data_IF_191098614470
#
_entry.id   IF_191098614470
#
_cell.length_a   1.000
_cell.length_b   1.000
_cell.length_c   1.000
_cell.angle_alpha   90.00
_cell.angle_beta   90.00
_cell.angle_gamma   90.00
#
_symmetry.space_group_name_H-M   'P 1'
#
loop_
_entity.id
_entity.type
_entity.pdbx_description
1 polymer ?
#
# COMPACT_ATOMS: atom_id res chain seq x y z
N UNK A 1 -18.08 12.87 9.41
CA UNK A 1 -17.02 11.98 8.50
C UNK A 1 -17.74 10.85 8.45
N UNK A 2 -17.90 10.76 6.76
CA UNK A 2 -18.56 8.95 6.37
C UNK A 2 -17.19 8.23 7.16
N UNK A 3 -16.20 8.70 7.55
CA UNK A 3 -15.13 7.92 7.75
C UNK A 3 -14.97 7.30 9.49
N UNK A 4 -15.88 8.16 10.30
CA UNK A 4 -15.92 7.85 11.47
C UNK A 4 -16.69 6.81 12.02
N UNK A 5 -17.29 5.87 10.84
CA UNK A 5 -18.03 4.83 11.20
C UNK A 5 -17.56 3.37 10.50
N UNK A 6 -17.37 2.58 11.43
CA UNK A 6 -16.82 1.34 11.08
C UNK A 6 -17.53 0.94 9.38
N UNK A 7 -17.19 0.89 8.81
CA UNK A 7 -17.33 -0.20 7.30
C UNK A 7 -16.34 -0.43 6.58
N UNK A 8 -16.63 -1.37 6.09
CA UNK A 8 -15.34 -2.44 5.03
C UNK A 8 -15.25 -1.21 3.81
N UNK A 9 -14.23 -1.15 3.19
CA UNK A 9 -13.47 -0.74 2.14
C UNK A 9 -13.26 -2.28 1.08
N UNK A 10 -12.96 -2.06 -0.18
CA UNK A 10 -12.27 -2.85 -1.04
C UNK A 10 -11.31 -2.13 -1.66
N UNK A 11 -9.92 -2.19 -0.70
CA UNK A 11 -9.08 -1.06 -1.58
C UNK A 11 -8.04 -1.35 -2.56
N UNK A 12 -7.99 -0.67 -3.50
CA UNK A 12 -6.82 -1.40 -4.68
C UNK A 12 -5.49 -0.48 -4.53
N UNK A 13 -4.68 -1.39 -4.58
CA UNK A 13 -3.20 -0.27 -4.39
C UNK A 13 -1.97 -0.57 -5.37
N UNK A 14 -2.08 0.37 -6.16
CA UNK A 14 -0.96 0.45 -7.51
C UNK A 14 -0.15 1.16 -7.02
N UNK A 15 1.29 0.77 -7.39
CA UNK A 15 2.30 1.54 -7.22
C UNK A 15 2.98 1.88 -8.67
N UNK A 16 3.38 3.19 -9.09
CA UNK A 16 3.75 3.96 -10.39
C UNK A 16 5.27 3.73 -10.50
N UNK A 17 5.89 2.74 -11.47
CA UNK A 17 7.36 2.87 -11.51
C UNK A 17 7.94 3.39 -12.83
N UNK A 18 9.18 4.09 -12.21
CA UNK A 18 9.75 4.53 -13.67
C UNK A 18 11.50 4.11 -13.56
N UNK A 19 11.92 3.20 -14.41
CA UNK A 19 12.86 3.84 -14.77
C UNK A 19 13.67 3.10 -16.60
N UNK A 20 14.49 2.25 -16.56
CA UNK A 20 15.81 1.93 -17.53
C UNK A 20 14.73 0.81 -18.40
N UNK A 21 14.52 0.15 -19.86
CA UNK A 21 14.09 -0.88 -19.70
C UNK A 21 15.42 -1.35 -20.21
N UNK A 22 15.29 -3.07 -19.39
CA UNK A 22 16.72 -3.33 -19.53
C UNK A 22 16.89 -4.21 -21.35
N UNK A 23 18.20 -4.00 -21.90
CA UNK A 23 18.59 -3.90 -22.86
C UNK A 23 19.59 -5.14 -22.96
N UNK A 24 20.26 -5.66 -22.18
CA UNK A 24 20.88 -6.65 -21.98
C UNK A 24 20.87 -8.26 -22.47
N UNK A 25 20.97 -8.38 -24.13
CA UNK A 25 20.45 -9.13 -24.52
C UNK A 25 21.00 -10.72 -23.44
N UNK A 26 19.83 -11.61 -23.79
CA UNK A 26 19.82 -12.72 -23.68
C UNK A 26 19.62 -13.53 -22.14
N UNK A 27 19.04 -12.23 -21.49
CA UNK A 27 18.50 -12.48 -19.57
C UNK A 27 17.17 -12.14 -20.00
N UNK A 28 16.43 -12.99 -18.77
CA UNK A 28 15.19 -13.28 -19.11
C UNK A 28 14.49 -11.75 -18.58
N UNK A 29 14.57 -10.93 -17.96
CA UNK A 29 14.30 -9.13 -18.25
C UNK A 29 14.73 -8.57 -19.53
N UNK A 30 14.98 -8.99 -20.48
CA UNK A 30 15.45 -8.30 -21.62
C UNK A 30 14.19 -7.59 -21.99
N UNK A 31 13.80 -6.27 -22.70
CA UNK A 31 13.09 -5.48 -22.54
C UNK A 31 11.77 -5.08 -22.28
N UNK A 32 12.31 -5.82 -20.66
CA UNK A 32 11.33 -5.30 -19.49
C UNK A 32 11.77 -4.05 -18.40
N UNK A 33 11.04 -3.04 -18.23
CA UNK A 33 11.68 -2.58 -16.80
C UNK A 33 12.35 -3.22 -15.50
N UNK A 34 11.06 -3.99 -15.48
CA UNK A 34 11.22 -4.65 -14.13
C UNK A 34 10.69 -6.53 -13.91
N UNK A 35 11.51 -7.19 -13.48
CA UNK A 35 10.14 -8.85 -13.11
C UNK A 35 9.10 -8.29 -12.37
N UNK A 36 8.05 -8.21 -13.01
CA UNK A 36 6.75 -8.04 -11.87
C UNK A 36 6.60 -9.06 -10.91
N UNK A 37 7.07 -10.04 -11.02
CA UNK A 37 6.58 -10.60 -9.93
C UNK A 37 7.37 -10.28 -8.77
N UNK A 38 9.12 -9.54 -9.01
CA UNK A 38 9.60 -9.28 -7.88
C UNK A 38 8.63 -8.00 -7.30
N UNK A 39 8.53 -7.22 -7.97
CA UNK A 39 7.44 -5.84 -7.43
C UNK A 39 6.49 -6.41 -6.66
N UNK A 40 5.54 -7.35 -6.91
CA UNK A 40 4.31 -7.97 -6.38
C UNK A 40 4.47 -8.75 -5.05
N UNK A 41 5.70 -9.38 -4.90
CA UNK A 41 6.13 -9.65 -3.86
C UNK A 41 6.88 -8.63 -2.98
N UNK A 42 7.00 -7.40 -2.98
CA UNK A 42 7.75 -6.49 -2.62
C UNK A 42 6.22 -5.83 -2.09
N UNK A 43 4.98 -5.36 -2.99
CA UNK A 43 3.20 -5.47 -2.25
C UNK A 43 2.90 -6.25 -1.33
N UNK A 44 2.99 -7.05 -2.23
CA UNK A 44 2.19 -8.01 -0.85
C UNK A 44 2.68 -8.63 0.05
N UNK A 45 4.14 -8.57 0.10
CA UNK A 45 4.58 -8.39 2.02
C UNK A 45 4.76 -6.92 2.59
N UNK A 46 4.68 -6.14 2.14
CA UNK A 46 4.23 -4.94 2.91
C UNK A 46 2.84 -3.99 3.02
N UNK A 47 2.34 -4.43 1.85
CA UNK A 47 0.67 -3.82 2.10
C UNK A 47 -0.13 -4.67 2.11
N UNK A 48 -0.02 -5.73 1.21
CA UNK A 48 -1.43 -6.88 0.91
C UNK A 48 -1.40 -7.97 2.56
N UNK A 49 -0.21 -8.21 2.47
CA UNK A 49 -0.26 -9.11 3.83
C UNK A 49 -0.47 -8.30 5.28
N UNK A 50 -0.30 -6.98 5.14
CA UNK A 50 -0.03 -6.21 6.29
C UNK A 50 -1.81 -6.00 6.37
N UNK A 51 -2.34 -5.87 5.40
CA UNK A 51 -4.16 -5.14 5.52
C UNK A 51 -5.01 -5.89 5.21
N UNK A 52 -4.71 -7.20 4.63
CA UNK A 52 -5.76 -8.24 4.13
C UNK A 52 -6.04 -8.60 5.54
N UNK A 53 -7.68 -8.44 4.92
CA UNK A 53 -9.13 -8.85 6.42
C UNK A 53 -8.71 -8.22 7.60
N UNK A 54 -7.95 -7.04 7.65
CA UNK A 54 -7.80 -6.31 8.87
C UNK A 54 -8.48 -4.86 8.90
N UNK A 55 -9.02 -4.78 10.00
CA UNK A 55 -9.71 -3.30 10.61
C UNK A 55 -8.47 -2.45 10.46
N UNK A 56 -8.62 -1.43 9.55
CA UNK A 56 -7.82 0.06 10.19
C UNK A 56 -8.25 0.92 10.79
N UNK A 57 -7.57 1.17 12.01
CA UNK A 57 -8.04 2.02 13.05
C UNK A 57 -7.09 2.73 13.50
N UNK A 58 -7.26 4.05 13.53
CA UNK A 58 -6.55 5.00 14.18
C UNK A 58 -6.01 4.92 15.43
N UNK A 59 -5.04 5.05 16.12
CA UNK A 59 -4.92 5.00 17.24
C UNK A 59 -5.46 5.46 18.46
N UNK A 60 -5.74 6.92 18.14
CA UNK A 60 -6.64 7.67 19.02
C UNK A 60 -8.30 7.34 18.53
N UNK A 61 -9.06 6.50 18.38
CA UNK A 61 -10.24 6.10 17.82
C UNK A 61 -10.92 5.33 19.12
N UNK A 62 -10.66 5.62 20.56
CA UNK A 62 -10.78 4.80 21.31
C UNK A 62 -12.48 3.93 21.33
N UNK A 63 -13.29 4.80 20.27
CA UNK A 63 -14.51 4.02 20.36
C UNK A 63 -14.10 3.03 19.33
N UNK A 64 -13.90 2.85 18.23
CA UNK A 64 -13.32 1.95 17.02
C UNK A 64 -12.81 0.99 18.15
N UNK A 65 -11.58 1.54 18.77
CA UNK A 65 -10.88 -0.06 19.11
C UNK A 65 -11.31 -0.60 20.35
N UNK A 66 -12.41 0.17 21.31
CA UNK A 66 -13.07 -0.39 22.00
C UNK A 66 -14.38 -1.50 21.89
N UNK A 67 -14.66 -0.61 20.15
CA UNK A 67 -16.28 -1.66 19.62
C UNK A 67 -14.88 -3.11 19.08
N UNK A 68 -13.78 -3.31 18.75
CA UNK A 68 -13.14 -3.74 18.10
C UNK A 68 -13.07 -5.11 19.15
N UNK A 69 -12.66 -4.67 20.41
CA UNK A 69 -12.36 -5.43 21.40
C UNK A 69 -13.59 -6.17 22.19
N UNK A 70 -14.26 -5.83 21.54
CA UNK A 70 -15.74 -6.75 22.25
C UNK A 70 -16.27 -7.24 21.24
N UNK A 71 -15.53 -7.97 19.77
CA UNK A 71 -15.80 -8.55 18.92
C UNK A 71 -15.44 -10.29 19.01
N UNK A 72 -16.06 -10.99 18.43
CA UNK A 72 -15.29 -12.38 18.72
C UNK A 72 -13.80 -12.45 18.36
N UNK A 73 -13.17 -13.69 18.14
CA UNK A 73 -11.92 -13.79 18.02
C UNK A 73 -11.92 -14.04 16.58
N UNK A 74 -10.69 -13.92 15.83
CA UNK A 74 -10.58 -14.46 14.17
C UNK A 74 -10.78 -12.90 13.89
N UNK A 75 -10.96 -11.34 13.85
CA UNK A 75 -10.64 -10.55 13.17
C UNK A 75 -8.86 -10.12 13.16
N UNK A 76 -8.71 -9.25 12.34
CA UNK A 76 -7.31 -8.64 13.01
C UNK A 76 -7.63 -7.02 12.70
N UNK A 77 -6.71 -6.57 13.48
CA UNK A 77 -6.91 -5.30 13.87
C UNK A 77 -5.81 -4.28 12.87
N UNK A 78 -5.46 -3.69 12.74
CA UNK A 78 -3.99 -2.67 12.29
C UNK A 78 -4.25 -1.34 12.73
N UNK A 79 -3.29 -0.58 13.80
CA UNK A 79 -3.58 0.29 14.40
C UNK A 79 -2.93 1.45 14.05
N UNK A 80 -3.68 2.40 13.50
CA UNK A 80 -2.34 3.05 12.39
C UNK A 80 -1.68 4.62 13.00
N UNK A 81 -1.06 4.95 13.50
CA UNK A 81 -0.53 6.93 14.17
C UNK A 81 -1.27 7.44 13.18
N UNK A 82 -2.33 7.27 12.59
CA UNK A 82 -2.78 8.59 11.55
C UNK A 82 -4.45 7.77 11.19
N UNK A 83 -5.81 8.63 10.69
CA UNK A 83 -6.60 8.00 10.08
C UNK A 83 -6.50 7.64 8.78
N UNK A 84 -6.99 6.28 8.94
CA UNK A 84 -7.03 5.72 7.67
C UNK A 84 -8.02 6.55 6.50
N UNK A 85 -7.83 7.57 5.98
CA UNK A 85 -8.46 8.04 5.24
C UNK A 85 -7.35 7.34 3.18
N UNK A 86 -8.35 7.60 2.37
CA UNK A 86 -7.27 7.30 1.24
C UNK A 86 -6.38 8.17 0.98
N UNK A 87 -5.80 9.74 1.23
CA UNK A 87 -5.23 9.85 0.93
C UNK A 87 -3.81 9.45 2.35
N UNK A 88 -4.34 9.43 3.41
CA UNK A 88 -3.10 9.57 4.65
C UNK A 88 -2.60 7.55 3.97
N UNK A 89 -3.13 6.94 3.65
CA UNK A 89 -2.99 5.53 3.05
C UNK A 89 -1.72 5.48 2.27
N UNK A 90 -2.74 6.23 1.23
CA UNK A 90 -1.45 6.87 -0.19
C UNK A 90 0.23 6.50 0.35
N UNK A 91 -0.04 7.62 0.93
CA UNK A 91 1.28 8.39 1.58
C UNK A 91 2.13 7.28 2.24
N UNK A 92 1.01 6.59 3.29
CA UNK A 92 1.75 5.46 4.08
C UNK A 92 2.14 3.75 3.55
N UNK A 93 1.89 3.70 2.41
CA UNK A 93 1.90 2.61 1.46
C UNK A 93 2.93 3.27 0.51
N UNK A 94 3.55 4.54 0.30
CA UNK A 94 4.52 4.77 -0.35
C UNK A 94 5.64 4.69 0.46
N UNK A 95 5.52 4.84 1.70
CA UNK A 95 6.68 4.89 2.79
C UNK A 95 7.39 3.58 3.04
N UNK A 96 5.74 2.52 3.11
CA UNK A 96 6.25 1.13 3.01
C UNK A 96 6.68 0.95 1.90
N UNK A 97 6.86 1.09 0.72
CA UNK A 97 7.10 0.28 -0.48
C UNK A 97 9.06 0.53 -1.31
N UNK A 98 8.56 2.31 -0.88
CA UNK A 98 10.01 3.01 -1.57
C UNK A 98 11.47 2.54 -0.86
N UNK A 99 11.53 2.38 0.39
CA UNK A 99 12.69 1.92 0.75
C UNK A 99 13.39 0.20 0.33
N UNK A 100 12.03 -0.27 -0.11
CA UNK A 100 12.76 -1.50 -0.25
C UNK A 100 12.85 -1.38 -2.23
N UNK A 101 12.46 -0.46 -2.94
CA UNK A 101 12.62 -0.40 -4.25
C UNK A 101 14.03 0.54 -4.22
N UNK A 102 14.07 0.92 -3.33
CA UNK A 102 15.87 1.67 -3.44
C UNK A 102 16.61 0.59 -3.04
N UNK A 103 16.47 -0.23 -2.08
CA UNK A 103 17.58 -1.29 -1.96
C UNK A 103 17.65 -2.36 -2.71
N UNK A 104 16.62 -2.74 -3.46
CA UNK A 104 16.86 -3.80 -4.50
C UNK A 104 17.24 -3.27 -6.09
N UNK A 105 17.05 -2.18 -5.97
CA UNK A 105 17.02 -1.42 -7.52
C UNK A 105 18.29 -0.29 -7.53
N UNK A 106 18.41 0.31 -6.45
CA UNK A 106 18.91 1.55 -6.45
C UNK A 106 18.24 2.90 -7.30
N UNK A 107 18.78 3.73 -8.29
CA UNK A 107 18.72 4.56 -8.53
C UNK A 107 17.98 3.93 -10.17
N UNK A 108 18.06 2.53 -10.55
CA UNK A 108 17.57 2.18 -11.74
C UNK A 108 15.78 2.21 -11.98
N UNK A 109 15.72 1.93 -10.66
CA UNK A 109 14.04 1.95 -10.52
C UNK A 109 13.49 2.86 -9.47
N UNK A 110 12.71 3.61 -10.23
CA UNK A 110 12.28 5.03 -9.01
C UNK A 110 10.62 4.58 -8.75
N UNK A 111 10.35 4.52 -7.71
CA UNK A 111 8.50 4.77 -7.09
C UNK A 111 8.55 6.16 -7.34
N UNK A 112 7.28 6.59 -7.92
CA UNK A 112 6.88 7.87 -8.31
C UNK A 112 5.74 8.48 -7.61
N UNK A 113 5.05 7.21 -7.78
CA UNK A 113 3.42 7.42 -6.90
C UNK A 113 2.95 6.23 -6.14
N UNK A 114 2.41 6.28 -5.40
CA UNK A 114 1.58 5.19 -4.93
C UNK A 114 -0.09 5.86 -4.59
N UNK A 115 -1.22 4.83 -5.66
CA UNK A 115 -2.26 5.27 -5.69
C UNK A 115 -3.33 4.35 -4.88
N UNK A 116 -4.24 4.70 -4.12
CA UNK A 116 -5.06 3.70 -3.03
C UNK A 116 -6.74 4.67 -4.13
N UNK A 117 -7.45 3.28 -4.62
CA UNK A 117 -8.66 3.50 -4.82
C UNK A 117 -9.67 2.67 -3.87
N UNK A 118 -10.33 3.69 -3.45
CA UNK A 118 -11.22 2.98 -2.82
C UNK A 118 -12.46 2.67 -3.53
N UNK A 119 -13.21 2.99 -4.45
CA UNK A 119 -13.97 2.78 -5.63
C UNK A 119 -13.65 2.95 -6.98
N UNK A 120 -13.82 2.42 -7.70
CA UNK A 120 -13.47 3.34 -9.26
C UNK A 120 -13.76 4.27 -9.13
N UNK A 121 -14.32 5.34 -8.77
CA UNK A 121 -14.86 6.97 -8.74
C UNK A 121 -13.89 7.48 -7.51
N UNK A 122 -13.04 7.43 -7.14
CA UNK A 122 -12.69 7.61 -6.08
C UNK A 122 -11.53 6.75 -5.68
N UNK A 123 -10.56 7.70 -5.30
CA UNK A 123 -9.22 7.15 -5.13
C UNK A 123 -8.57 7.99 -4.75
N UNK A 124 -6.60 8.20 -4.09
CA UNK A 124 -5.99 9.66 -3.18
C UNK A 124 -4.76 8.88 -4.06
N UNK A 125 -3.38 9.90 -3.97
CA UNK A 125 -2.66 9.56 -4.75
C UNK A 125 -1.70 10.24 -3.69
N UNK A 126 -0.01 9.59 -3.83
CA UNK A 126 1.30 10.42 -3.09
C UNK A 126 2.17 10.23 -3.72
N UNK A 127 2.70 11.52 -4.33
CA UNK A 127 3.80 11.06 -5.07
C UNK A 127 4.85 11.71 -4.35
N UNK A 128 6.45 11.21 -5.41
CA UNK A 128 7.62 11.40 -4.57
C UNK A 128 7.40 12.77 -4.93
N UNK A 129 8.93 13.15 -3.64
CA UNK A 129 9.31 14.49 -4.20
C UNK A 129 10.26 15.09 -4.32
#
# INVERSE_FOLDING_TARGET
SKCRHMHGHRYRWEAELEGDVVTKRGVSEEGMLIDFSEVSEILNTHIHDVVDHAFLVYEDDKLALGALSMMETGHRTVILPFIPTAENLAKWAFEQVEPHITSSYGNSLILNAFHVRETPKSWASWFSK
#
